data_IF_030964210693
#
_entry.id   IF_030964210693
#
_cell.length_a   1.000
_cell.length_b   1.000
_cell.length_c   1.000
_cell.angle_alpha   90.00
_cell.angle_beta   90.00
_cell.angle_gamma   90.00
#
_symmetry.space_group_name_H-M   'P 1'
#
loop_
_entity.id
_entity.type
_entity.pdbx_description
1 polymer ?
#
# COMPACT_ATOMS: atom_id res chain seq x y z
N UNK A 1 -11.33 12.87 -9.75
CA UNK A 1 -13.13 12.73 -10.82
C UNK A 1 -13.79 14.35 -11.01
N UNK A 2 -13.82 14.85 -9.53
CA UNK A 2 -14.56 16.33 -9.94
C UNK A 2 -13.95 16.87 -11.02
N UNK A 3 -12.79 17.16 -10.74
CA UNK A 3 -11.56 18.02 -11.59
C UNK A 3 -11.76 17.72 -13.25
N UNK A 4 -11.99 16.21 -13.24
CA UNK A 4 -12.24 15.51 -14.57
C UNK A 4 -13.45 15.51 -15.07
N UNK A 5 -14.46 15.67 -14.73
CA UNK A 5 -15.95 15.35 -15.04
C UNK A 5 -16.92 16.95 -14.55
N UNK A 6 -17.67 17.10 -15.60
CA UNK A 6 -18.42 18.26 -15.21
C UNK A 6 -19.04 17.86 -14.42
N UNK A 7 -20.29 16.99 -14.82
CA UNK A 7 -21.25 16.72 -13.94
C UNK A 7 -21.11 16.01 -12.61
N UNK A 8 -20.00 15.33 -12.25
CA UNK A 8 -19.52 14.75 -10.95
C UNK A 8 -19.01 15.81 -10.05
N UNK A 9 -19.70 15.73 -8.65
CA UNK A 9 -19.76 16.40 -7.62
C UNK A 9 -18.77 15.64 -6.00
N UNK A 10 -17.95 15.98 -5.34
CA UNK A 10 -17.43 15.24 -4.48
C UNK A 10 -18.21 15.31 -2.99
N UNK A 11 -18.81 14.71 -2.14
CA UNK A 11 -19.09 15.03 -1.42
C UNK A 11 -18.46 14.25 0.15
N UNK A 12 -18.47 14.49 1.41
CA UNK A 12 -18.27 13.72 2.36
C UNK A 12 -19.03 14.03 3.79
N UNK A 13 -19.17 13.10 4.59
CA UNK A 13 -19.47 13.18 5.82
C UNK A 13 -18.74 13.74 6.92
N UNK A 14 -19.11 14.95 7.36
CA UNK A 14 -18.28 15.98 8.51
C UNK A 14 -17.95 15.02 9.61
N UNK A 15 -16.77 14.93 10.34
CA UNK A 15 -16.12 14.61 10.94
C UNK A 15 -15.61 15.46 12.13
N UNK A 16 -15.56 15.54 13.45
CA UNK A 16 -14.62 15.72 14.44
C UNK A 16 -13.81 14.82 15.37
N UNK A 17 -12.83 15.64 15.46
CA UNK A 17 -11.59 14.71 16.30
C UNK A 17 -11.67 15.23 17.86
N UNK A 18 -11.77 14.78 18.74
CA UNK A 18 -11.81 15.08 20.18
C UNK A 18 -11.15 13.78 21.20
N UNK A 19 -10.22 14.01 21.70
CA UNK A 19 -9.55 13.22 22.84
C UNK A 19 -8.91 11.84 22.25
N UNK A 20 -8.56 11.84 20.77
CA UNK A 20 -8.45 10.72 20.04
C UNK A 20 -9.79 9.89 19.57
N UNK A 21 -10.86 10.54 19.72
CA UNK A 21 -12.05 10.27 19.33
C UNK A 21 -12.79 10.74 18.44
N UNK A 22 -12.92 9.56 17.22
CA UNK A 22 -14.01 10.52 15.58
C UNK A 22 -15.06 10.26 16.18
N UNK A 23 -16.01 11.47 15.61
CA UNK A 23 -17.36 12.29 15.95
C UNK A 23 -17.91 12.33 14.66
N UNK A 24 -18.57 11.45 14.49
CA UNK A 24 -19.72 11.72 12.89
C UNK A 24 -20.89 12.35 12.92
N UNK A 25 -20.86 13.90 12.80
CA UNK A 25 -21.88 14.80 12.57
C UNK A 25 -22.47 14.69 11.90
N UNK A 26 -23.09 13.58 10.69
CA UNK A 26 -23.66 13.13 9.97
C UNK A 26 -24.87 14.41 9.03
N UNK A 27 -23.20 15.41 9.50
CA UNK A 27 -23.34 16.52 7.83
C UNK A 27 -22.87 16.17 6.86
N UNK A 28 -23.80 16.03 5.74
CA UNK A 28 -22.89 16.38 4.51
C UNK A 28 -22.13 17.35 3.63
N UNK A 29 -20.91 17.45 3.59
CA UNK A 29 -20.22 18.51 2.84
C UNK A 29 -19.30 18.69 1.95
N UNK A 30 -19.19 19.51 1.15
CA UNK A 30 -18.72 19.66 -0.33
C UNK A 30 -17.23 19.06 -0.53
N UNK A 31 -17.29 18.25 -1.11
CA UNK A 31 -15.47 17.83 -1.41
C UNK A 31 -15.02 16.63 -1.03
N UNK A 32 -13.80 16.15 -0.91
CA UNK A 32 -13.48 14.63 -1.19
C UNK A 32 -13.21 14.50 0.50
N UNK A 33 -12.53 13.19 0.93
CA UNK A 33 -12.32 13.14 2.07
C UNK A 33 -10.87 13.22 2.27
N UNK A 34 -10.48 13.54 3.20
CA UNK A 34 -8.97 14.22 3.61
C UNK A 34 -8.25 12.32 4.29
N UNK A 35 -9.23 12.16 5.17
CA UNK A 35 -8.68 10.66 5.82
C UNK A 35 -9.81 9.67 5.73
N UNK A 36 -9.14 8.49 5.68
CA UNK A 36 -9.77 7.32 6.27
C UNK A 36 -10.11 6.49 7.37
N UNK A 37 -11.27 6.56 8.06
CA UNK A 37 -11.61 6.35 9.53
C UNK A 37 -11.56 4.85 9.64
N UNK A 38 -11.49 4.48 9.22
CA UNK A 38 -11.62 2.54 9.08
C UNK A 38 -11.16 2.06 10.45
N UNK A 39 -10.15 1.94 10.66
CA UNK A 39 -9.16 1.85 11.97
C UNK A 39 -10.03 2.52 13.20
N UNK A 40 -10.19 3.65 13.01
CA UNK A 40 -11.32 4.48 14.17
C UNK A 40 -12.51 3.86 14.17
N UNK A 41 -13.36 3.49 13.31
CA UNK A 41 -14.67 2.91 13.60
C UNK A 41 -14.46 1.13 13.40
N UNK A 42 -13.28 0.38 13.69
CA UNK A 42 -13.07 -0.66 14.11
C UNK A 42 -12.79 -0.50 15.54
N UNK A 43 -11.91 0.57 16.39
CA UNK A 43 -11.65 0.84 17.39
C UNK A 43 -13.45 0.78 18.14
N UNK A 44 -14.43 1.57 17.97
CA UNK A 44 -15.69 1.74 18.41
C UNK A 44 -16.13 0.74 17.94
N UNK A 45 -15.81 -0.36 17.64
CA UNK A 45 -17.04 -1.26 17.10
C UNK A 45 -16.48 -2.33 18.29
N UNK A 46 -15.24 -2.04 19.22
CA UNK A 46 -14.80 -3.04 20.35
C UNK A 46 -13.66 -4.16 19.83
N UNK A 47 -12.95 -3.87 18.72
CA UNK A 47 -11.89 -4.99 18.32
C UNK A 47 -11.10 -5.04 19.46
N UNK A 48 -10.59 -5.60 19.46
CA UNK A 48 -8.61 -5.88 20.50
C UNK A 48 -7.95 -4.99 20.13
N UNK A 49 -7.65 -4.67 21.69
CA UNK A 49 -6.85 -3.37 21.02
C UNK A 49 -5.21 -3.81 20.28
N UNK A 50 -4.39 -4.79 20.89
CA UNK A 50 -3.67 -6.12 19.54
C UNK A 50 -3.66 -5.67 18.09
N UNK A 51 -5.17 -6.17 17.62
CA UNK A 51 -5.23 -6.00 16.69
C UNK A 51 -5.65 -4.94 15.53
N UNK A 52 -5.95 -3.65 16.81
CA UNK A 52 -6.34 -2.21 15.99
C UNK A 52 -4.50 -1.61 16.08
N UNK A 53 -3.95 -1.41 16.85
CA UNK A 53 -2.34 -1.14 16.91
C UNK A 53 -1.84 -2.05 16.22
N UNK A 54 -1.71 -3.03 15.34
CA UNK A 54 -1.22 -3.62 14.66
C UNK A 54 -1.79 -3.08 12.81
N UNK A 55 -2.71 -2.69 12.64
CA UNK A 55 -3.97 -1.82 11.68
C UNK A 55 -3.25 -0.90 11.68
N UNK A 56 -2.80 -0.05 12.63
CA UNK A 56 -2.11 1.29 12.56
C UNK A 56 -0.60 1.18 12.29
N UNK A 57 0.06 0.16 12.88
CA UNK A 57 1.77 0.32 12.27
C UNK A 57 1.29 -0.13 10.88
N UNK A 58 0.64 -1.18 10.33
CA UNK A 58 0.67 -1.75 9.02
C UNK A 58 0.13 -0.11 7.79
N UNK A 59 -1.06 0.71 8.54
CA UNK A 59 -1.18 1.87 7.84
C UNK A 59 0.26 3.03 7.62
N UNK A 60 0.80 3.31 8.75
CA UNK A 60 1.72 4.05 8.72
C UNK A 60 3.42 3.33 7.86
N UNK A 61 3.24 2.01 7.35
CA UNK A 61 4.19 1.85 6.56
C UNK A 61 4.02 1.85 5.45
N UNK A 62 2.64 1.39 5.15
CA UNK A 62 2.25 2.29 3.97
C UNK A 62 1.76 3.42 3.01
N UNK A 63 1.61 3.93 3.90
CA UNK A 63 1.77 5.54 3.62
C UNK A 63 2.83 6.18 4.05
N UNK A 64 4.00 5.34 4.12
CA UNK A 64 5.51 5.82 3.96
C UNK A 64 5.97 5.12 2.47
N UNK A 65 5.53 4.20 2.13
CA UNK A 65 5.34 3.11 1.24
C UNK A 65 5.23 4.19 -0.23
N UNK A 66 3.91 4.73 0.00
CA UNK A 66 2.25 5.31 -0.99
C UNK A 66 3.32 6.75 -1.34
N UNK A 67 4.25 7.73 -0.56
CA UNK A 67 5.08 8.48 -0.26
C UNK A 67 6.21 8.28 -1.11
N UNK A 68 7.05 7.56 -1.27
CA UNK A 68 7.89 7.23 -2.22
C UNK A 68 7.97 7.27 -3.96
N UNK A 69 6.46 6.54 -4.19
CA UNK A 69 5.99 6.31 -5.01
C UNK A 69 4.97 7.98 -5.65
N UNK A 70 5.49 8.27 -6.04
CA UNK A 70 4.66 9.47 -6.93
C UNK A 70 3.86 9.50 -7.51
N UNK A 71 2.22 9.93 -6.79
CA UNK A 71 1.09 9.36 -6.89
C UNK A 71 0.51 10.85 -7.96
N UNK A 72 1.94 11.83 -8.83
CA UNK A 72 1.38 12.21 -10.15
C UNK A 72 1.83 11.58 -11.21
N UNK A 73 0.46 10.67 -11.36
CA UNK A 73 0.37 10.18 -12.64
C UNK A 73 -1.13 10.48 -13.28
N UNK A 74 -0.89 11.50 -14.19
CA UNK A 74 -2.32 12.09 -15.15
C UNK A 74 -3.21 11.31 -14.95
N UNK A 75 -4.27 11.48 -14.91
CA UNK A 75 -5.53 10.76 -14.66
C UNK A 75 -6.02 10.69 -15.88
N UNK A 76 -5.51 11.21 -17.40
CA UNK A 76 -5.41 11.27 -18.40
C UNK A 76 -5.03 10.36 -19.38
N UNK A 77 -4.61 9.71 -18.63
CA UNK A 77 -4.11 7.93 -19.44
C UNK A 77 -4.93 6.99 -19.01
N UNK A 78 -5.71 7.15 -18.17
CA UNK A 78 -6.37 6.02 -17.11
C UNK A 78 -7.96 6.15 -18.22
N UNK A 79 -8.14 7.08 -18.97
CA UNK A 79 -9.61 6.51 -19.50
C UNK A 79 -9.85 6.20 -21.01
N UNK A 80 -8.47 6.01 -21.50
CA UNK A 80 -8.82 5.41 -22.43
C UNK A 80 -8.24 3.81 -23.09
N UNK A 81 -8.22 3.09 -21.62
CA UNK A 81 -8.25 1.11 -21.33
C UNK A 81 -8.85 1.36 -20.39
N UNK A 82 -10.34 0.90 -20.13
CA UNK A 82 -11.67 0.45 -19.94
C UNK A 82 -11.85 -0.58 -19.89
N UNK A 83 -10.86 -1.73 -19.87
CA UNK A 83 -11.74 -3.21 -20.17
C UNK A 83 -10.77 -4.12 -18.92
N UNK A 84 -11.55 -4.36 -18.33
CA UNK A 84 -10.60 -5.42 -16.96
C UNK A 84 -9.49 -5.45 -15.99
N UNK A 85 -9.05 -4.44 -15.54
CA UNK A 85 -7.71 -3.91 -14.66
C UNK A 85 -8.51 -3.63 -13.13
N UNK A 86 -8.67 -5.31 -12.51
CA UNK A 86 -8.71 -5.68 -11.04
C UNK A 86 -7.55 -4.70 -10.46
N UNK A 87 -7.15 -4.20 -9.78
CA UNK A 87 -6.40 -3.33 -9.22
C UNK A 87 -5.62 -4.23 -8.29
N UNK A 88 -4.54 -5.28 -8.52
CA UNK A 88 -4.09 -5.98 -7.54
C UNK A 88 -3.39 -4.90 -6.40
N UNK A 89 -3.66 -4.78 -5.25
CA UNK A 89 -3.07 -4.03 -4.42
C UNK A 89 -1.68 -4.03 -4.06
N UNK A 90 -1.54 -5.91 -4.33
CA UNK A 90 -0.29 -5.87 -4.53
C UNK A 90 0.36 -6.66 -5.61
N UNK A 91 1.24 -4.98 -6.28
CA UNK A 91 1.99 -5.47 -7.37
C UNK A 91 3.70 -5.32 -6.64
N UNK A 92 3.71 -6.39 -6.19
CA UNK A 92 5.25 -6.95 -5.66
C UNK A 92 6.53 -7.20 -6.76
N UNK A 93 6.01 -6.11 -7.95
CA UNK A 93 6.84 -6.33 -8.88
C UNK A 93 7.98 -5.17 -8.52
N UNK A 94 8.98 -5.46 -7.50
CA UNK A 94 10.07 -5.00 -7.27
C UNK A 94 10.96 -5.65 -8.16
N UNK A 95 11.66 -4.77 -9.27
CA UNK A 95 12.47 -5.78 -10.22
C UNK A 95 13.46 -6.40 -9.57
N UNK A 96 14.46 -5.78 -8.27
CA UNK A 96 15.13 -6.71 -7.69
C UNK A 96 15.02 -8.26 -6.99
N UNK A 97 13.30 -8.08 -6.30
CA UNK A 97 13.23 -9.30 -5.66
C UNK A 97 12.33 -10.23 -7.00
N UNK A 98 12.49 -9.81 -8.19
CA UNK A 98 11.92 -10.58 -9.35
C UNK A 98 13.17 -11.18 -9.66
N UNK A 99 14.52 -10.57 -9.81
CA UNK A 99 15.43 -10.92 -10.29
C UNK A 99 15.78 -11.95 -9.20
N UNK A 100 16.43 -11.96 -7.63
CA UNK A 100 16.57 -12.85 -6.39
C UNK A 100 15.52 -14.04 -6.25
N UNK A 101 14.26 -13.91 -7.20
CA UNK A 101 13.03 -14.87 -7.70
C UNK A 101 13.66 -15.86 -7.93
N UNK A 102 14.17 -15.64 -9.14
CA UNK A 102 14.57 -16.06 -10.51
C UNK A 102 15.76 -16.80 -10.19
N UNK A 103 16.53 -16.33 -9.73
CA UNK A 103 17.95 -16.72 -9.43
C UNK A 103 17.98 -18.11 -8.70
N UNK A 104 17.35 -17.75 -7.60
CA UNK A 104 16.94 -18.98 -6.13
C UNK A 104 15.78 -20.37 -7.15
N UNK A 105 15.13 -20.15 -8.07
CA UNK A 105 14.30 -20.60 -8.74
C UNK A 105 15.52 -21.60 -9.57
N UNK A 106 16.27 -21.04 -10.50
CA UNK A 106 17.37 -21.91 -11.51
C UNK A 106 18.76 -22.04 -10.22
N UNK A 107 18.70 -22.50 -9.01
CA UNK A 107 19.32 -23.08 -8.43
C UNK A 107 19.47 -24.84 -8.59
N UNK A 108 20.34 -25.28 -8.16
CA UNK A 108 20.17 -26.84 -8.27
C UNK A 108 21.08 -26.70 -6.92
N UNK A 109 20.07 -26.87 -5.70
CA UNK A 109 20.69 -27.43 -4.58
C UNK A 109 21.28 -28.23 -4.22
N UNK A 110 21.10 -29.41 -4.71
CA UNK A 110 21.59 -30.72 -4.88
C UNK A 110 23.25 -30.86 -5.36
N UNK A 111 23.47 -29.77 -5.70
CA UNK A 111 25.15 -30.50 -7.03
C UNK A 111 25.66 -28.70 -6.20
N UNK A 112 25.40 -27.72 -4.87
CA UNK A 112 25.94 -26.95 -4.73
C UNK A 112 26.92 -27.71 -3.67
N UNK A 113 28.28 -27.11 -3.71
CA UNK A 113 29.46 -27.10 -2.49
C UNK A 113 28.76 -25.94 -1.58
N UNK A 114 28.61 -26.49 -0.10
CA UNK A 114 28.84 -25.54 0.63
C UNK A 114 29.61 -24.72 0.72
N UNK A 115 31.03 -23.93 0.05
CA UNK A 115 31.11 -22.65 0.28
C UNK A 115 30.44 -21.80 -0.97
N UNK A 116 29.93 -22.55 -2.20
CA UNK A 116 28.83 -21.75 -3.50
C UNK A 116 27.93 -21.23 -2.98
N UNK A 117 27.28 -22.31 -2.11
CA UNK A 117 26.00 -22.09 -1.16
C UNK A 117 26.22 -20.64 -0.51
N UNK A 118 27.08 -20.50 0.33
CA UNK A 118 27.61 -19.48 1.14
C UNK A 118 28.20 -18.32 0.38
N UNK A 119 28.70 -18.41 -0.51
CA UNK A 119 28.98 -17.13 -2.08
C UNK A 119 27.40 -16.94 -2.64
N UNK A 120 26.60 -17.43 -2.86
CA UNK A 120 25.38 -17.11 -3.49
C UNK A 120 24.45 -16.56 -2.37
N UNK A 121 24.41 -16.68 -1.01
CA UNK A 121 23.86 -16.13 0.29
C UNK A 121 23.95 -14.56 0.13
N UNK A 122 25.67 -14.73 -0.18
CA UNK A 122 26.37 -13.49 0.57
C UNK A 122 26.10 -12.28 -1.09
N UNK A 123 26.20 -13.16 -2.32
CA UNK A 123 25.36 -12.21 -3.36
C UNK A 123 24.19 -11.81 -3.10
N UNK A 124 23.16 -12.39 -2.57
CA UNK A 124 21.63 -12.12 -2.76
C UNK A 124 21.63 -11.17 -1.71
N UNK A 125 22.09 -11.09 -0.51
CA UNK A 125 22.16 -10.13 0.90
C UNK A 125 23.04 -8.81 0.50
N UNK A 126 24.02 -8.59 -0.42
CA UNK A 126 24.76 -7.61 -1.38
C UNK A 126 23.76 -7.24 -2.32
N UNK A 127 22.77 -7.31 -3.36
CA UNK A 127 21.66 -7.11 -3.81
C UNK A 127 20.35 -6.38 -2.86
N UNK A 128 20.31 -7.28 -2.01
CA UNK A 128 19.02 -6.72 -1.22
C UNK A 128 19.89 -5.37 -0.14
N UNK A 129 20.76 -4.79 -0.39
CA UNK A 129 21.62 -3.87 1.20
C UNK A 129 22.20 -2.91 0.20
N UNK A 130 22.26 -2.98 -1.26
CA UNK A 130 22.32 -2.02 -2.14
C UNK A 130 23.87 -1.15 -1.71
N UNK A 131 24.70 -2.16 -1.46
CA UNK A 131 26.14 -1.85 -1.62
C UNK A 131 26.84 -2.85 -2.92
#
# INVERSE_FOLDING_TARGET
MEKSFSRVKNYNVSVKEVDNKVIFLRKLVRGGSEHSFGIHVAKMAGMPQSIVKRAEQILKQLETDNRQSDISKPVDKIAQHREGYQLTFFQLDDPVLEQIRDEIKNLDINNLTPIEALNKLNEIKRIIMGK
#
